data_IF_798513666353
#
_entry.id   IF_798513666353
#
_cell.length_a   1.000
_cell.length_b   1.000
_cell.length_c   1.000
_cell.angle_alpha   90.00
_cell.angle_beta   90.00
_cell.angle_gamma   90.00
#
_symmetry.space_group_name_H-M   'P 1'
#
loop_
_entity.id
_entity.type
_entity.pdbx_description
1 polymer ?
#
# COMPACT_ATOMS: atom_id res chain seq x y z
N UNK A 1 1.73 20.14 -6.76
CA UNK A 1 2.81 19.58 -5.52
C UNK A 1 3.52 18.46 -6.31
N UNK A 2 4.73 18.91 -6.20
CA UNK A 2 5.81 18.13 -6.53
C UNK A 2 5.98 16.66 -5.67
N UNK A 3 5.94 15.23 -5.74
CA UNK A 3 6.30 14.25 -4.95
C UNK A 3 7.72 13.56 -4.73
N UNK A 4 8.17 12.82 -3.97
CA UNK A 4 9.43 12.48 -3.94
C UNK A 4 9.68 11.42 -5.32
N UNK A 5 8.55 10.62 -6.06
CA UNK A 5 8.07 9.99 -6.85
C UNK A 5 8.63 10.42 -8.17
N UNK A 6 8.23 11.83 -8.27
CA UNK A 6 8.53 12.96 -9.32
C UNK A 6 10.17 12.87 -9.09
N UNK A 7 10.98 13.26 -8.26
CA UNK A 7 12.39 12.96 -7.86
C UNK A 7 13.06 11.90 -8.25
N UNK A 8 12.29 10.67 -7.94
CA UNK A 8 13.03 9.32 -8.42
C UNK A 8 12.69 9.21 -9.86
N UNK A 9 11.36 9.40 -10.65
CA UNK A 9 11.91 9.57 -12.20
C UNK A 9 12.80 10.67 -12.57
N UNK A 10 12.69 11.74 -12.31
CA UNK A 10 13.77 12.60 -12.59
C UNK A 10 15.44 12.09 -12.30
N UNK A 11 15.37 11.28 -11.71
CA UNK A 11 16.81 10.95 -11.21
C UNK A 11 17.14 9.25 -11.34
N UNK A 12 16.44 8.90 -11.96
CA UNK A 12 16.06 7.67 -12.45
C UNK A 12 16.17 6.57 -11.20
N UNK A 13 15.77 7.08 -9.83
CA UNK A 13 15.83 6.35 -8.64
C UNK A 13 14.49 5.40 -8.17
N UNK A 14 14.53 4.01 -7.96
CA UNK A 14 13.13 3.76 -7.17
C UNK A 14 13.10 4.15 -6.04
N UNK A 15 11.94 4.47 -6.21
CA UNK A 15 10.88 5.29 -4.62
C UNK A 15 10.21 4.06 -4.55
N UNK A 16 10.47 3.83 -3.18
CA UNK A 16 9.36 2.75 -2.63
C UNK A 16 8.62 3.73 -1.46
N UNK A 17 7.56 3.90 -1.27
CA UNK A 17 6.62 4.59 -0.43
C UNK A 17 5.18 3.30 0.09
N UNK A 18 5.82 3.59 1.50
CA UNK A 18 5.05 3.42 2.55
C UNK A 18 3.36 3.70 2.84
N UNK A 19 2.28 3.20 2.23
CA UNK A 19 1.11 4.05 2.28
C UNK A 19 0.23 3.86 3.04
N UNK A 20 -1.14 3.88 3.24
CA UNK A 20 -2.26 3.52 4.40
C UNK A 20 -3.56 2.98 4.27
N UNK A 21 -3.83 2.01 4.80
CA UNK A 21 -5.16 1.73 4.81
C UNK A 21 -6.38 2.53 4.65
N UNK A 22 -6.71 3.68 4.74
CA UNK A 22 -7.30 4.27 4.08
C UNK A 22 -7.75 5.10 2.68
N UNK A 23 -6.56 4.59 1.86
CA UNK A 23 -6.77 4.16 0.27
C UNK A 23 -7.12 2.84 -0.07
N UNK A 24 -7.65 2.16 0.46
CA UNK A 24 -8.29 1.21 0.16
C UNK A 24 -9.66 1.05 -0.47
N UNK A 25 -10.08 1.18 -1.75
CA UNK A 25 -10.95 0.45 -2.31
C UNK A 25 -12.19 -0.34 -1.85
N UNK A 26 -13.44 0.52 -1.89
CA UNK A 26 -14.54 -0.30 -0.95
C UNK A 26 -15.60 -0.36 -2.82
N UNK A 27 -16.22 -1.54 -2.73
CA UNK A 27 -17.17 -1.78 -4.26
C UNK A 27 -18.42 -0.93 -4.17
N UNK A 28 -18.50 0.10 -3.11
CA UNK A 28 -19.37 1.24 -3.69
C UNK A 28 -18.42 2.77 -3.90
N UNK A 29 -17.17 2.50 -4.34
CA UNK A 29 -16.41 3.70 -4.97
C UNK A 29 -15.65 4.44 -3.57
N UNK A 30 -16.47 4.20 -2.65
CA UNK A 30 -15.52 4.86 -1.51
C UNK A 30 -13.97 4.28 -1.07
N UNK A 31 -13.38 4.81 -0.52
CA UNK A 31 -12.11 4.75 -0.03
C UNK A 31 -12.42 4.40 1.88
N UNK A 32 -11.49 3.71 2.13
CA UNK A 32 -11.79 2.87 3.64
C UNK A 32 -11.77 4.25 5.06
N UNK A 33 -11.02 5.75 4.56
CA UNK A 33 -11.08 6.41 4.90
C UNK A 33 -12.57 6.69 5.77
N UNK A 34 -13.53 6.69 4.61
CA UNK A 34 -14.98 7.18 4.88
C UNK A 34 -15.56 6.09 5.28
N UNK A 35 -15.27 4.71 5.81
CA UNK A 35 -16.05 3.94 6.74
C UNK A 35 -16.50 4.13 7.55
N UNK A 36 -17.11 4.02 8.45
CA UNK A 36 -17.49 3.99 10.09
C UNK A 36 -16.66 3.51 10.65
N UNK A 37 -16.03 2.41 10.27
CA UNK A 37 -14.98 1.55 10.97
C UNK A 37 -13.65 2.07 10.78
N UNK A 38 -13.38 3.36 10.33
CA UNK A 38 -12.26 3.77 10.02
C UNK A 38 -12.00 4.46 11.43
N UNK A 39 -10.35 4.27 12.28
CA UNK A 39 -10.59 5.23 13.42
C UNK A 39 -10.26 6.83 13.08
N UNK A 40 -11.11 7.48 14.10
CA UNK A 40 -11.43 9.13 13.78
C UNK A 40 -9.85 9.57 14.50
N UNK A 41 -8.56 9.01 14.62
CA UNK A 41 -7.57 9.61 15.31
C UNK A 41 -6.66 9.44 13.83
N UNK A 42 -7.30 8.81 12.90
CA UNK A 42 -5.85 8.74 12.27
C UNK A 42 -6.81 9.23 10.37
N UNK A 43 -7.65 9.86 10.89
CA UNK A 43 -8.92 10.64 9.78
C UNK A 43 -7.68 11.56 8.71
N UNK A 44 -7.06 12.45 9.25
CA UNK A 44 -5.95 13.55 8.32
C UNK A 44 -5.17 12.43 7.45
N UNK A 45 -4.62 11.49 8.26
CA UNK A 45 -3.60 10.68 7.71
C UNK A 45 -3.66 9.64 6.46
N UNK A 46 -5.31 9.34 6.65
CA UNK A 46 -6.30 8.21 6.10
C UNK A 46 -6.44 9.59 4.86
N UNK A 47 -6.86 10.44 5.05
CA UNK A 47 -7.29 11.74 3.80
C UNK A 47 -5.99 12.03 2.74
N UNK A 48 -4.46 12.13 3.71
CA UNK A 48 -3.65 12.90 2.91
C UNK A 48 -2.95 11.73 2.54
N UNK A 49 -3.34 10.15 2.40
CA UNK A 49 -2.77 8.98 1.90
C UNK A 49 -3.65 8.83 0.32
N UNK A 50 -4.84 9.12 0.70
CA UNK A 50 -5.95 8.99 -0.74
C UNK A 50 -5.50 10.28 -1.72
N UNK A 51 -5.16 11.16 -1.10
CA UNK A 51 -4.37 11.83 -2.05
C UNK A 51 -3.10 11.78 -2.70
N UNK A 52 -2.37 11.19 -2.18
CA UNK A 52 -1.10 10.69 -2.46
C UNK A 52 -0.90 9.65 -3.49
N UNK A 53 -2.29 8.73 -3.23
CA UNK A 53 -2.40 7.89 -4.02
C UNK A 53 -2.87 8.00 -5.27
N UNK A 54 -4.03 8.78 -5.02
CA UNK A 54 -5.04 9.71 -6.39
C UNK A 54 -3.48 9.94 -7.37
N UNK A 55 -2.75 10.98 -6.73
CA UNK A 55 -1.45 11.68 -7.78
C UNK A 55 -0.47 11.05 -8.41
N UNK A 56 -0.43 9.74 -7.78
CA UNK A 56 0.27 8.69 -8.52
C UNK A 56 0.14 8.24 -9.39
N UNK A 57 -1.54 7.78 -9.28
CA UNK A 57 -2.00 6.93 -10.28
C UNK A 57 -2.65 7.54 -11.50
N UNK A 58 -2.88 8.98 -11.21
CA UNK A 58 -3.09 10.27 -12.37
C UNK A 58 -1.75 10.29 -13.16
N UNK A 59 -0.23 9.45 -12.73
CA UNK A 59 0.55 9.62 -13.84
C UNK A 59 1.07 8.03 -13.69
N UNK A 60 0.07 7.34 -14.31
CA UNK A 60 0.62 6.00 -14.91
C UNK A 60 1.42 5.03 -15.56
N UNK A 61 2.22 6.54 -16.16
CA UNK A 61 3.23 6.70 -16.96
C UNK A 61 4.62 6.52 -16.09
N UNK A 62 4.80 7.54 -15.55
CA UNK A 62 5.99 7.28 -14.51
C UNK A 62 6.61 5.99 -14.27
N UNK A 63 7.41 5.88 -14.59
CA UNK A 63 8.66 4.12 -14.10
C UNK A 63 9.53 4.86 -12.62
N UNK A 64 9.36 4.26 -11.99
CA UNK A 64 10.60 4.33 -10.54
C UNK A 64 9.71 4.86 -9.44
N UNK A 65 8.77 4.22 -9.23
CA UNK A 65 7.99 3.91 -7.68
C UNK A 65 6.85 2.97 -7.95
N UNK A 66 6.84 2.48 -6.37
CA UNK A 66 5.82 1.55 -5.60
C UNK A 66 5.42 2.51 -4.64
N UNK A 67 3.70 2.34 -4.66
CA UNK A 67 2.72 2.41 -3.44
C UNK A 67 2.79 1.58 -2.60
N UNK A 68 3.43 1.34 -1.58
CA UNK A 68 2.80 -0.28 -0.75
C UNK A 68 1.96 0.16 0.55
N UNK A 69 0.69 0.02 0.02
CA UNK A 69 -0.62 0.02 1.13
C UNK A 69 -0.54 -1.09 1.68
N UNK A 70 -0.75 -1.06 2.92
CA UNK A 70 -0.75 -1.59 4.21
C UNK A 70 -1.91 -1.61 4.43
N UNK A 71 -2.49 -2.71 5.66
CA UNK A 71 -4.01 -3.34 5.88
C UNK A 71 -3.81 -2.61 7.07
N UNK A 72 -5.44 -2.03 7.66
CA UNK A 72 -5.45 -1.27 9.03
C UNK A 72 -4.77 -1.95 10.52
N UNK A 73 -5.00 -3.34 9.97
CA UNK A 73 -3.88 -4.31 11.48
C UNK A 73 -2.65 -4.61 11.05
N UNK A 74 -2.31 -4.01 11.10
CA UNK A 74 -0.37 -3.86 11.02
C UNK A 74 0.32 -3.64 12.41
N UNK A 75 0.76 -5.18 12.97
CA UNK A 75 1.52 -5.47 14.26
C UNK A 75 2.51 -5.35 14.40
N UNK A 76 3.22 -4.06 15.03
CA UNK A 76 4.55 -4.17 15.25
C UNK A 76 5.64 -4.64 15.85
N UNK A 77 4.88 -5.52 16.43
CA UNK A 77 5.75 -6.67 17.40
C UNK A 77 5.48 -7.97 17.02
N UNK A 78 5.15 -8.22 15.64
CA UNK A 78 4.17 -10.06 15.26
C UNK A 78 5.36 -10.32 14.58
N UNK A 79 5.64 -11.77 14.39
CA UNK A 79 6.67 -12.09 14.45
C UNK A 79 7.13 -12.25 12.71
N UNK A 80 8.41 -12.94 12.42
CA UNK A 80 8.55 -12.57 11.00
C UNK A 80 8.07 -13.97 10.53
N UNK A 81 7.45 -14.38 9.36
CA UNK A 81 6.98 -15.57 9.76
C UNK A 81 7.26 -16.07 7.77
N UNK A 82 7.41 -14.96 7.11
CA UNK A 82 7.66 -14.97 5.44
C UNK A 82 5.92 -14.76 4.61
N UNK A 83 5.20 -15.07 5.06
CA UNK A 83 3.82 -14.96 4.22
C UNK A 83 3.30 -14.04 4.24
N UNK A 84 4.31 -13.22 3.42
CA UNK A 84 3.48 -11.62 2.52
C UNK A 84 2.81 -12.22 1.32
N UNK A 85 2.19 -11.81 0.81
CA UNK A 85 1.46 -11.92 -0.31
C UNK A 85 0.67 -10.29 -1.02
N UNK A 86 1.03 -10.04 -2.19
CA UNK A 86 1.16 -8.77 -2.71
C UNK A 86 -0.59 -8.76 -3.73
N UNK A 87 -0.98 -8.46 -3.77
CA UNK A 87 -2.14 -8.05 -4.71
C UNK A 87 -2.30 -6.46 -5.32
N UNK A 88 -2.26 -6.89 -7.25
CA UNK A 88 -2.16 -5.57 -7.92
C UNK A 88 -3.98 -4.58 -7.29
N UNK A 89 -3.62 -3.59 -7.27
CA UNK A 89 -4.50 -2.42 -7.27
C UNK A 89 -5.68 -2.43 -7.95
N UNK A 90 -7.14 -2.35 -7.18
CA UNK A 90 -8.54 -3.25 -8.26
C UNK A 90 -9.51 -2.20 -7.69
N UNK A 91 -10.82 -2.56 -8.59
CA UNK A 91 -12.37 -1.58 -8.53
C UNK A 91 -12.50 -1.80 -6.67
N UNK A 92 -12.24 -3.12 -6.63
CA UNK A 92 -12.66 -3.42 -5.04
C UNK A 92 -11.47 -4.13 -4.48
N UNK A 93 -11.01 -3.62 -3.11
CA UNK A 93 -10.27 -4.07 -2.46
C UNK A 93 -10.38 -4.31 -1.46
N UNK A 94 -11.78 -4.40 -0.42
CA UNK A 94 -12.70 -4.70 0.66
C UNK A 94 -11.86 -6.53 1.38
N UNK A 95 -11.83 -7.03 0.55
CA UNK A 95 -10.87 -7.93 1.15
C UNK A 95 -9.97 -8.03 1.97
N UNK A 96 -8.77 -7.00 1.05
CA UNK A 96 -7.26 -7.08 1.79
C UNK A 96 -7.41 -6.12 3.16
N UNK A 97 -8.29 -5.71 3.81
CA UNK A 97 -9.00 -5.22 5.05
C UNK A 97 -8.83 -6.41 5.94
N UNK A 98 -9.30 -7.83 6.04
CA UNK A 98 -8.93 -8.91 6.49
C UNK A 98 -7.36 -9.42 6.82
N UNK A 99 -6.39 -8.76 6.13
CA UNK A 99 -4.97 -9.27 6.30
C UNK A 99 -4.46 -8.09 7.38
N UNK A 100 -3.49 -9.01 8.08
CA UNK A 100 -2.30 -8.61 8.94
C UNK A 100 -1.47 -8.99 8.95
N UNK A 101 -0.66 -8.49 8.37
CA UNK A 101 0.62 -8.84 8.59
C UNK A 101 1.68 -8.50 9.44
N UNK A 102 2.71 -8.52 10.03
CA UNK A 102 4.16 -7.78 11.17
C UNK A 102 4.60 -6.64 9.89
N UNK A 103 5.04 -6.04 10.97
CA UNK A 103 5.68 -4.83 10.83
C UNK A 103 7.29 -5.91 10.04
N UNK A 104 7.86 -6.75 11.05
CA UNK A 104 9.24 -7.57 10.15
C UNK A 104 8.97 -8.41 9.00
N UNK A 105 7.38 -8.79 8.10
CA UNK A 105 7.34 -9.47 7.63
C UNK A 105 6.91 -7.92 6.28
N UNK A 106 6.04 -7.35 6.50
CA UNK A 106 6.32 -6.12 5.50
C UNK A 106 7.11 -5.25 5.00
N UNK A 107 7.96 -5.37 6.12
CA UNK A 107 9.66 -5.08 5.74
C UNK A 107 10.32 -5.79 4.59
N UNK A 108 9.84 -6.72 4.63
CA UNK A 108 10.38 -7.94 3.34
C UNK A 108 10.04 -7.21 2.10
N UNK A 109 8.85 -7.30 2.27
CA UNK A 109 7.87 -6.52 0.67
C UNK A 109 8.47 -5.27 0.64
N UNK A 110 8.89 -4.09 1.41
CA UNK A 110 9.70 -3.07 0.93
C UNK A 110 11.41 -3.87 0.92
N UNK A 111 11.96 -4.26 1.47
CA UNK A 111 12.99 -4.63 0.38
C UNK A 111 13.19 -4.98 -0.85
N UNK A 112 11.95 -6.29 -1.07
CA UNK A 112 11.66 -6.67 -2.42
C UNK A 112 10.96 -5.59 -3.60
N UNK A 113 10.33 -4.84 -3.20
CA UNK A 113 10.49 -3.61 -4.06
C UNK A 113 11.27 -2.64 -4.36
N UNK A 114 11.78 -2.69 -3.69
CA UNK A 114 13.60 -1.89 -3.61
C UNK A 114 14.33 -2.55 -4.79
N UNK A 115 14.28 -3.66 -4.32
CA UNK A 115 15.80 -4.76 -5.05
C UNK A 115 15.53 -5.14 -5.85
N UNK A 116 13.76 -5.43 -6.76
CA UNK A 116 13.04 -5.63 -8.05
C UNK A 116 12.01 -4.63 -8.29
N UNK A 117 12.42 -3.78 -9.02
CA UNK A 117 11.26 -2.21 -8.72
C UNK A 117 9.97 -3.10 -9.23
N UNK A 118 9.06 -3.22 -7.94
CA UNK A 118 7.91 -3.06 -7.77
C UNK A 118 7.34 -1.66 -8.68
N UNK A 119 5.98 -1.62 -9.48
CA UNK A 119 5.81 -0.44 -10.15
C UNK A 119 4.18 -0.17 -9.56
N UNK A 120 3.49 0.98 -9.39
CA UNK A 120 2.12 1.36 -9.22
C UNK A 120 1.83 1.01 -7.85
N UNK A 121 0.40 1.34 -7.61
CA UNK A 121 0.13 0.37 -5.92
C UNK A 121 -0.19 -0.82 -5.89
N UNK A 122 0.25 -1.23 -4.97
CA UNK A 122 0.43 -2.92 -4.58
C UNK A 122 0.26 -2.72 -2.96
N UNK A 123 -1.20 -3.72 -3.29
CA UNK A 123 -1.57 -3.85 -1.43
C UNK A 123 -0.71 -5.40 -1.18
N UNK A 124 -0.13 -4.99 0.34
CA UNK A 124 0.85 -5.70 1.01
C UNK A 124 0.16 -6.01 1.78
N UNK A 125 0.17 -7.33 2.38
CA UNK A 125 -0.82 -8.14 3.52
C UNK A 125 -0.24 -9.53 3.72
N UNK A 126 -0.62 -10.21 4.96
CA UNK A 126 -0.34 -11.83 5.36
C UNK A 126 -0.88 -12.47 4.12
N UNK A 127 -0.20 -13.49 3.96
CA UNK A 127 -0.70 -14.81 3.02
C UNK A 127 -1.06 -15.58 3.96
N UNK A 128 -2.38 -15.69 4.09
CA UNK A 128 -2.99 -16.81 5.08
C UNK A 128 -3.82 -18.33 4.36
N UNK A 129 -3.86 -17.98 3.21
CA UNK A 129 -4.25 -18.86 2.21
C UNK A 129 -3.24 -20.74 1.48
N UNK A 130 -2.39 -19.96 1.83
CA UNK A 130 -1.34 -21.15 1.11
C UNK A 130 -0.74 -21.18 -0.53
N UNK A 131 -1.56 -20.21 -1.05
CA UNK A 131 -2.06 -19.63 -2.45
C UNK A 131 -0.93 -19.02 -3.13
N UNK A 132 0.62 -18.75 -3.94
CA UNK A 132 0.74 -18.32 -4.53
C UNK A 132 0.75 -17.77 -6.24
N UNK A 133 0.34 -16.82 -6.41
CA UNK A 133 1.82 -15.55 -6.47
C UNK A 133 1.13 -14.30 -7.02
#
# INVERSE_FOLDING_TARGET
>A
MKSVADLGQELSIQVVIVGGAGTVRLPDGRRFWQSPSFPPVTLPRGRAHVLLRDHLEEREHAYGWAYLVRPPRFDPEGPRTGHIARWPAQFDESDFLRSSPSYADFAQAVRQAALTPWQGVCLVGRNDTGQPA
#
